data_IF_799408260767
#
_entry.id   IF_799408260767
#
_cell.length_a   1.000
_cell.length_b   1.000
_cell.length_c   1.000
_cell.angle_alpha   90.00
_cell.angle_beta   90.00
_cell.angle_gamma   90.00
#
_symmetry.space_group_name_H-M   'P 1'
#
loop_
_entity.id
_entity.type
_entity.pdbx_description
1 polymer ?
#
# COMPACT_ATOMS: atom_id res chain seq x y z
N UNK A 1 -56.95 5.36 38.92
CA UNK A 1 -56.36 4.51 37.49
C UNK A 1 -56.74 4.80 36.52
N UNK A 2 -55.43 5.25 35.77
CA UNK A 2 -54.55 4.50 35.37
C UNK A 2 -53.47 5.37 34.93
N UNK A 3 -52.22 5.09 35.45
CA UNK A 3 -51.14 6.37 35.44
C UNK A 3 -50.32 5.85 34.17
N UNK A 4 -50.08 6.56 33.41
CA UNK A 4 -49.35 6.22 32.08
C UNK A 4 -48.32 6.73 32.60
N UNK A 5 -47.44 5.55 32.98
CA UNK A 5 -45.69 5.93 33.01
C UNK A 5 -45.13 5.66 32.06
N UNK A 6 -44.63 6.97 30.85
CA UNK A 6 -43.69 6.93 29.72
C UNK A 6 -42.56 7.09 29.77
N UNK A 7 -42.18 5.42 29.76
CA UNK A 7 -40.89 5.01 30.11
C UNK A 7 -39.76 5.38 28.95
N UNK A 8 -38.97 6.63 29.14
CA UNK A 8 -37.85 6.98 28.24
C UNK A 8 -37.08 6.24 27.99
N UNK A 9 -37.08 4.83 26.72
CA UNK A 9 -35.99 4.08 27.05
C UNK A 9 -34.44 5.08 26.65
N UNK A 10 -33.73 5.21 27.18
CA UNK A 10 -32.48 5.69 27.27
C UNK A 10 -31.54 4.82 26.44
N UNK A 11 -31.44 4.53 25.21
CA UNK A 11 -30.49 3.57 24.83
C UNK A 11 -28.95 4.28 24.92
N UNK A 12 -27.56 3.53 25.66
CA UNK A 12 -26.39 4.10 25.78
C UNK A 12 -25.98 4.61 24.07
N UNK A 13 -26.26 5.31 24.03
CA UNK A 13 -24.89 6.26 23.04
C UNK A 13 -23.43 5.75 23.06
N UNK A 14 -23.18 4.99 22.64
CA UNK A 14 -22.18 4.38 22.19
C UNK A 14 -21.04 5.91 22.00
N UNK A 15 -20.37 5.93 23.20
CA UNK A 15 -19.75 7.37 23.13
C UNK A 15 -18.65 7.46 21.86
N UNK A 16 -19.13 8.56 20.57
CA UNK A 16 -18.13 8.73 19.91
C UNK A 16 -16.99 9.51 20.31
N UNK A 17 -16.09 8.68 20.05
CA UNK A 17 -14.38 9.41 20.26
C UNK A 17 -14.37 10.73 19.72
N UNK A 18 -13.61 11.88 20.57
CA UNK A 18 -13.59 13.02 19.50
C UNK A 18 -13.06 12.79 18.20
N UNK A 19 -13.52 13.77 17.20
CA UNK A 19 -13.11 13.97 15.83
C UNK A 19 -11.85 13.91 15.35
N UNK A 20 -10.35 14.43 16.13
CA UNK A 20 -9.31 14.41 16.35
C UNK A 20 -8.54 12.90 16.62
N UNK A 21 -9.16 12.64 17.27
CA UNK A 21 -8.70 11.00 17.60
C UNK A 21 -8.77 10.02 16.55
N UNK A 22 -10.02 10.10 15.99
CA UNK A 22 -10.63 8.93 14.51
C UNK A 22 -9.48 9.43 13.69
N UNK A 23 -9.13 10.96 13.75
CA UNK A 23 -8.34 11.06 12.48
C UNK A 23 -7.13 10.35 12.58
N UNK A 24 -6.56 11.12 13.76
CA UNK A 24 -5.27 10.54 14.51
C UNK A 24 -5.38 9.14 14.33
N UNK A 25 -6.20 7.97 14.23
CA UNK A 25 -6.15 6.68 14.45
C UNK A 25 -6.24 6.09 13.42
N UNK A 26 -6.53 6.79 11.67
CA UNK A 26 -6.91 6.71 10.40
C UNK A 26 -5.45 6.99 9.81
N UNK A 27 -4.81 7.94 10.17
CA UNK A 27 -3.59 8.69 9.90
C UNK A 27 -2.39 7.18 10.32
N UNK A 28 -2.46 6.89 11.63
CA UNK A 28 -1.50 5.64 11.89
C UNK A 28 -1.76 4.29 11.27
N UNK A 29 -3.10 3.93 10.91
CA UNK A 29 -3.16 3.15 9.93
C UNK A 29 -2.91 3.02 8.74
N UNK A 30 -2.85 3.96 8.13
CA UNK A 30 -2.53 4.42 6.85
C UNK A 30 -1.51 4.27 6.54
N UNK A 31 -0.33 4.85 7.68
CA UNK A 31 1.14 4.89 7.51
C UNK A 31 1.11 3.02 7.93
N UNK A 32 1.04 2.35 8.66
CA UNK A 32 1.21 1.20 9.11
C UNK A 32 1.08 0.16 7.64
N UNK A 33 0.04 0.40 6.79
CA UNK A 33 -0.70 0.37 5.44
C UNK A 33 0.47 0.66 4.27
N UNK A 34 0.77 1.50 4.42
CA UNK A 34 1.82 2.21 3.31
C UNK A 34 3.01 1.09 3.61
N UNK A 35 3.79 1.39 5.33
CA UNK A 35 5.08 0.45 5.37
C UNK A 35 4.93 -0.43 5.10
N UNK A 36 3.83 -1.97 5.21
CA UNK A 36 3.64 -3.02 4.63
C UNK A 36 3.59 -3.28 3.19
N UNK A 37 2.79 -2.36 2.14
CA UNK A 37 3.33 -2.39 0.72
C UNK A 37 4.52 -2.04 0.88
N UNK A 38 5.75 -1.03 1.11
CA UNK A 38 6.88 -0.69 1.21
C UNK A 38 7.68 -1.66 0.93
N UNK A 39 7.42 -2.62 2.46
CA UNK A 39 8.23 -3.72 2.67
C UNK A 39 8.59 -4.75 2.13
N UNK A 40 7.37 -5.49 1.38
CA UNK A 40 6.99 -5.86 0.70
C UNK A 40 7.57 -5.39 -1.18
N UNK A 41 7.56 -4.62 -1.25
CA UNK A 41 8.27 -3.94 -2.62
C UNK A 41 9.77 -3.78 -2.74
N UNK A 42 10.23 -3.56 -1.43
CA UNK A 42 11.81 -3.48 -1.35
C UNK A 42 12.58 -4.99 -1.23
N UNK A 43 11.58 -6.01 -1.13
CA UNK A 43 12.03 -7.16 -1.64
C UNK A 43 12.06 -7.68 -2.76
N UNK A 44 11.01 -7.06 -3.75
CA UNK A 44 10.96 -7.53 -5.22
C UNK A 44 11.37 -8.13 -5.69
N UNK A 45 12.88 -7.39 -5.78
CA UNK A 45 14.60 -8.04 -6.77
C UNK A 45 14.89 -9.36 -6.23
N UNK A 46 14.53 -9.90 -5.22
CA UNK A 46 14.71 -11.34 -4.60
C UNK A 46 14.33 -12.36 -5.21
N UNK A 47 13.05 -11.79 -6.43
CA UNK A 47 12.25 -13.19 -7.26
C UNK A 47 13.18 -13.45 -8.41
N UNK A 48 14.16 -12.41 -8.28
CA UNK A 48 15.24 -12.44 -9.74
C UNK A 48 16.22 -13.37 -9.72
N UNK A 49 16.19 -13.74 -8.22
CA UNK A 49 16.96 -15.30 -8.04
C UNK A 49 16.63 -16.31 -8.05
N UNK A 50 16.11 -16.64 -8.22
CA UNK A 50 14.66 -18.01 -9.21
C UNK A 50 13.84 -18.05 -10.43
N UNK A 51 13.42 -16.45 -10.84
CA UNK A 51 13.04 -16.03 -11.86
C UNK A 51 13.76 -15.36 -13.28
N UNK A 52 13.78 -15.41 -14.47
CA UNK A 52 14.06 -14.64 -15.42
C UNK A 52 13.03 -13.94 -16.10
N UNK A 53 13.38 -12.94 -16.29
CA UNK A 53 13.10 -11.73 -17.26
C UNK A 53 13.89 -11.39 -18.11
N UNK A 54 13.24 -10.73 -19.33
CA UNK A 54 13.88 -9.57 -20.23
C UNK A 54 15.07 -8.35 -18.74
N UNK A 55 16.00 -8.39 -19.55
CA UNK A 55 16.93 -7.09 -19.12
C UNK A 55 16.19 -5.48 -18.44
N UNK A 56 15.05 -5.34 -19.74
CA UNK A 56 14.60 -4.20 -19.52
C UNK A 56 13.44 -4.37 -18.39
N UNK A 57 12.82 -5.62 -17.95
CA UNK A 57 11.94 -5.95 -17.02
C UNK A 57 12.76 -5.86 -15.35
N UNK A 58 13.93 -6.86 -15.20
CA UNK A 58 14.90 -6.78 -14.50
C UNK A 58 15.30 -5.61 -13.69
N UNK A 59 15.68 -4.49 -14.79
CA UNK A 59 16.39 -3.17 -14.65
C UNK A 59 14.79 -2.46 -13.65
N UNK A 60 13.91 -2.63 -14.16
CA UNK A 60 12.60 -1.60 -13.34
C UNK A 60 12.11 -2.61 -12.21
N UNK A 61 12.08 -3.61 -12.13
CA UNK A 61 11.89 -4.24 -11.04
C UNK A 61 13.14 -4.22 -9.72
N UNK A 62 14.36 -3.82 -9.94
CA UNK A 62 15.06 -3.28 -8.90
C UNK A 62 14.84 -1.92 -8.91
N UNK A 63 14.71 -0.80 -9.91
CA UNK A 63 14.47 0.45 -9.61
C UNK A 63 13.12 0.56 -8.54
N UNK A 64 12.20 0.14 -8.54
CA UNK A 64 11.24 -0.17 -7.72
C UNK A 64 11.45 -0.93 -6.09
N UNK A 65 12.09 -2.02 -6.26
CA UNK A 65 12.90 -2.13 -5.42
C UNK A 65 13.85 -1.24 -4.38
N UNK A 66 14.45 -0.68 -5.23
CA UNK A 66 15.49 0.70 -4.56
C UNK A 66 14.60 1.70 -4.27
N UNK A 67 13.66 2.34 -4.97
CA UNK A 67 12.46 3.13 -4.38
C UNK A 67 11.91 3.06 -3.38
N UNK A 68 11.30 1.60 -3.22
CA UNK A 68 10.68 1.05 -2.22
C UNK A 68 11.19 1.50 -0.97
N UNK A 69 12.97 0.85 -1.06
CA UNK A 69 13.79 0.61 0.29
C UNK A 69 13.62 2.37 0.64
N UNK A 70 14.14 2.80 -0.06
CA UNK A 70 14.00 4.75 -0.03
C UNK A 70 12.95 5.15 1.17
N UNK A 71 11.71 5.01 0.37
CA UNK A 71 10.47 5.54 0.72
C UNK A 71 10.11 4.93 1.91
N UNK A 72 10.41 3.54 2.51
CA UNK A 72 10.52 2.66 3.44
C UNK A 72 11.34 3.84 4.73
N UNK A 73 12.52 3.45 4.36
CA UNK A 73 13.52 4.08 5.62
C UNK A 73 12.87 5.94 5.46
N UNK A 74 12.06 6.52 4.43
CA UNK A 74 11.84 7.51 4.62
C UNK A 74 10.66 7.64 5.73
N UNK A 75 9.59 6.55 5.73
CA UNK A 75 8.88 6.82 6.58
C UNK A 75 8.85 6.26 7.82
N UNK A 76 10.06 5.40 7.93
CA UNK A 76 9.99 4.83 9.63
C UNK A 76 10.65 6.73 10.28
N UNK A 77 11.61 7.11 9.57
CA UNK A 77 12.03 8.73 9.98
C UNK A 77 10.97 9.26 10.27
N UNK A 78 10.13 9.21 9.62
CA UNK A 78 8.78 10.03 9.86
C UNK A 78 7.81 9.48 11.10
N UNK A 79 7.53 8.24 11.19
CA UNK A 79 7.14 7.83 12.55
C UNK A 79 8.06 7.92 13.56
N UNK A 80 9.34 7.95 13.59
CA UNK A 80 10.03 8.02 14.49
C UNK A 80 10.31 9.36 15.21
N UNK A 81 9.69 10.76 14.55
CA UNK A 81 9.62 11.90 14.81
C UNK A 81 8.30 12.59 15.60
N UNK A 82 7.94 11.43 14.94
CA UNK A 82 6.14 11.56 15.39
C UNK A 82 5.47 10.70 17.00
N UNK A 83 5.65 11.22 17.94
CA UNK A 83 5.51 10.66 19.35
C UNK A 83 3.75 10.09 19.31
N UNK A 84 2.73 10.71 18.42
CA UNK A 84 1.70 10.91 18.52
C UNK A 84 0.95 8.90 17.41
N UNK A 85 1.90 8.56 16.87
CA UNK A 85 2.21 7.05 15.85
C UNK A 85 2.22 5.84 16.57
N UNK A 86 1.45 5.19 16.65
CA UNK A 86 1.96 3.73 17.53
C UNK A 86 2.90 2.92 16.59
N UNK A 87 2.13 3.01 15.08
CA UNK A 87 2.55 2.05 14.05
C UNK A 87 2.02 0.61 14.26
N UNK A 88 1.05 0.06 15.12
CA UNK A 88 0.78 -0.64 16.17
C UNK A 88 -0.24 -1.34 15.28
N UNK A 89 -1.11 -1.23 14.69
CA UNK A 89 -2.38 -1.73 14.31
C UNK A 89 -2.52 -0.98 12.67
N UNK A 90 -3.10 -1.68 12.00
CA UNK A 90 -3.05 -1.44 10.48
C UNK A 90 -4.54 -0.70 10.39
N UNK A 91 -5.85 -0.71 11.27
CA UNK A 91 -6.96 -0.08 11.36
C UNK A 91 -8.40 -1.22 10.65
N UNK A 92 -7.48 -2.24 10.11
CA UNK A 92 -8.25 -2.70 8.64
C UNK A 92 -9.07 -4.19 9.89
N UNK A 93 -10.68 -4.18 9.29
CA UNK A 93 -11.33 -5.27 9.97
C UNK A 93 -10.21 -6.58 9.79
N UNK A 94 -10.51 -7.61 10.81
CA UNK A 94 -9.70 -9.19 10.81
C UNK A 94 -9.94 -9.93 9.54
N UNK A 95 -10.96 -9.65 9.10
CA UNK A 95 -11.54 -10.33 7.72
C UNK A 95 -10.67 -9.61 6.53
N UNK A 96 -10.53 -8.91 6.56
CA UNK A 96 -9.90 -7.72 5.58
C UNK A 96 -8.20 -8.15 5.51
N UNK A 97 -7.91 -8.03 6.84
CA UNK A 97 -6.50 -8.61 6.60
C UNK A 97 -6.13 -10.18 6.29
N UNK A 98 -7.15 -11.34 6.83
CA UNK A 98 -7.09 -12.45 6.53
C UNK A 98 -7.35 -12.37 4.63
N UNK A 99 -7.98 -11.66 3.84
CA UNK A 99 -8.57 -11.33 2.63
C UNK A 99 -6.93 -10.57 1.70
N UNK A 100 -6.73 -10.22 2.17
CA UNK A 100 -5.05 -9.30 1.76
C UNK A 100 -3.94 -10.61 1.73
N UNK A 101 -3.68 -11.16 3.04
CA UNK A 101 -2.78 -12.15 3.11
C UNK A 101 -2.95 -13.54 1.86
N UNK A 102 -4.03 -13.72 2.46
CA UNK A 102 -4.71 -14.71 1.22
C UNK A 102 -3.92 -14.18 -0.30
N UNK A 103 -4.76 -12.92 -1.01
CA UNK A 103 -4.20 -12.89 -2.22
C UNK A 103 -2.87 -12.35 -1.93
N UNK A 104 -1.87 -12.06 -1.32
CA UNK A 104 -0.69 -11.76 -1.72
C UNK A 104 0.34 -13.35 -1.33
N UNK A 105 -0.50 -14.32 -0.31
CA UNK A 105 0.10 -15.43 -0.96
C UNK A 105 -0.03 -16.45 -2.14
N UNK A 106 -1.23 -16.17 -2.48
CA UNK A 106 -1.92 -16.75 -3.72
C UNK A 106 -1.16 -16.31 -5.20
N UNK A 107 -1.02 -14.36 -5.18
CA UNK A 107 -0.31 -14.18 -6.03
C UNK A 107 1.10 -14.54 -6.06
N UNK A 108 1.71 -14.41 -4.64
CA UNK A 108 3.12 -15.34 -4.72
C UNK A 108 3.56 -16.68 -5.39
N UNK A 109 2.42 -17.58 -4.96
CA UNK A 109 2.46 -18.73 -5.44
C UNK A 109 2.68 -19.11 -7.17
N UNK A 110 1.89 -17.82 -7.77
CA UNK A 110 1.55 -17.78 -9.02
C UNK A 110 2.80 -17.37 -9.92
N UNK A 111 3.35 -16.27 -9.16
CA UNK A 111 4.58 -15.68 -9.84
C UNK A 111 5.93 -16.36 -9.93
N UNK A 112 5.73 -17.62 -8.83
CA UNK A 112 6.71 -18.92 -8.57
C UNK A 112 6.48 -20.06 -8.89
N UNK A 113 5.39 -20.42 -9.59
CA UNK A 113 4.54 -21.35 -10.87
C UNK A 113 4.96 -20.88 -11.99
N UNK A 114 4.81 -19.57 -12.40
CA UNK A 114 4.96 -19.05 -14.15
C UNK A 114 5.74 -19.35 -14.69
N UNK A 115 5.62 -20.10 -16.22
CA UNK A 115 6.95 -20.14 -16.75
C UNK A 115 7.64 -18.67 -16.70
N UNK A 116 8.60 -18.79 -17.95
CA UNK A 116 9.09 -17.34 -17.84
C UNK A 116 8.60 -16.25 -18.51
N UNK A 117 8.11 -16.77 -20.13
CA UNK A 117 6.95 -15.40 -20.60
C UNK A 117 5.56 -15.25 -19.82
N UNK A 118 5.07 -16.14 -18.68
CA UNK A 118 4.18 -15.54 -18.07
C UNK A 118 4.37 -15.06 -17.24
N UNK A 119 5.65 -15.20 -16.43
CA UNK A 119 6.36 -14.35 -15.34
C UNK A 119 6.10 -13.04 -15.38
N UNK A 120 7.41 -12.69 -16.32
CA UNK A 120 6.74 -11.52 -16.85
C UNK A 120 6.03 -10.47 -17.03
N UNK A 121 4.88 -10.76 -17.66
CA UNK A 121 3.34 -10.27 -17.56
C UNK A 121 3.14 -10.35 -16.25
N UNK A 122 2.81 -11.42 -15.83
CA UNK A 122 2.35 -11.20 -14.24
C UNK A 122 3.16 -10.43 -13.11
N UNK A 123 3.95 -10.67 -13.16
CA UNK A 123 4.71 -9.76 -12.66
C UNK A 123 4.49 -8.29 -12.51
N UNK A 124 4.81 -7.87 -13.92
CA UNK A 124 4.54 -6.68 -14.17
C UNK A 124 3.25 -5.91 -14.04
N UNK A 125 2.35 -7.00 -14.00
CA UNK A 125 0.60 -6.66 -13.53
C UNK A 125 0.58 -6.22 -11.92
N UNK A 126 0.99 -7.80 -11.43
CA UNK A 126 1.48 -7.15 -10.03
C UNK A 126 1.69 -5.81 -9.09
N UNK A 127 2.89 -5.32 -10.24
CA UNK A 127 3.49 -3.96 -9.83
C UNK A 127 2.81 -2.82 -10.53
N UNK A 128 1.93 -2.91 -11.65
CA UNK A 128 0.82 -1.98 -11.74
C UNK A 128 0.17 -1.55 -11.28
N UNK A 129 -0.41 -2.71 -10.18
CA UNK A 129 -1.59 -2.68 -9.09
C UNK A 129 -0.89 -2.07 -7.79
N UNK A 130 0.15 -2.21 -7.35
CA UNK A 130 1.15 -2.33 -6.37
C UNK A 130 1.30 -1.01 -6.10
N UNK A 131 2.15 -0.26 -7.46
CA UNK A 131 2.37 1.05 -7.33
C UNK A 131 0.99 2.60 -7.41
N UNK A 132 0.13 1.65 -8.35
CA UNK A 132 -1.00 2.35 -8.69
C UNK A 132 -1.57 2.65 -7.28
N UNK A 133 -1.75 1.62 -6.19
CA UNK A 133 -2.31 1.52 -4.80
C UNK A 133 -1.07 2.80 -4.01
N UNK A 134 -0.36 2.27 -3.84
CA UNK A 134 0.78 2.92 -3.33
C UNK A 134 0.39 4.35 -3.31
N UNK A 135 0.83 4.78 -4.54
CA UNK A 135 0.37 6.29 -5.42
C UNK A 135 -1.12 6.87 -4.76
N UNK A 136 -2.19 6.79 -4.37
CA UNK A 136 -3.18 6.85 -3.93
C UNK A 136 -3.39 7.00 -2.39
N UNK A 137 -2.71 5.62 -1.82
CA UNK A 137 -2.65 5.60 -0.40
C UNK A 137 -1.34 6.98 -0.29
N UNK A 138 -0.82 7.14 -0.48
CA UNK A 138 0.17 8.04 -0.36
C UNK A 138 -0.26 9.70 -0.69
N UNK A 139 -1.30 9.91 -1.58
CA UNK A 139 -1.83 10.81 -1.59
C UNK A 139 -3.35 11.13 -0.55
N UNK A 140 -3.64 10.27 -0.36
CA UNK A 140 -4.68 10.30 0.75
C UNK A 140 -4.27 10.66 2.12
N UNK A 141 -3.05 9.98 2.90
CA UNK A 141 -2.28 10.29 3.23
C UNK A 141 -1.73 11.48 3.86
N UNK A 142 -1.36 12.26 2.54
CA UNK A 142 -1.03 13.79 2.83
C UNK A 142 -2.27 14.97 2.79
N UNK A 143 -2.95 14.59 2.16
CA UNK A 143 -4.18 15.19 2.41
C UNK A 143 -5.10 15.14 3.92
N UNK A 144 -4.57 13.72 4.48
CA UNK A 144 -5.11 14.03 5.73
C UNK A 144 -4.39 14.35 7.08
N UNK A 145 -2.94 14.63 6.61
CA UNK A 145 -1.64 15.12 7.46
C UNK A 145 -1.64 16.97 7.98
N UNK A 146 -1.85 17.13 9.15
CA UNK A 146 -2.40 18.50 9.93
C UNK A 146 -0.59 19.09 9.34
N UNK A 147 0.56 18.48 9.74
CA UNK A 147 2.12 19.04 9.06
C UNK A 147 2.30 18.94 7.58
N UNK A 148 2.27 20.09 7.22
CA UNK A 148 2.52 20.66 6.29
C UNK A 148 3.80 19.43 5.11
N UNK A 149 5.26 20.28 5.97
CA UNK A 149 6.57 19.33 5.63
C UNK A 149 6.27 17.61 5.80
N UNK A 150 5.56 16.92 6.84
CA UNK A 150 5.43 15.77 6.58
C UNK A 150 4.21 15.51 5.23
N UNK A 151 2.83 16.23 4.79
CA UNK A 151 2.59 15.86 3.70
C UNK A 151 2.91 16.41 2.56
N UNK A 152 3.87 17.21 2.80
CA UNK A 152 4.98 17.24 0.88
C UNK A 152 5.62 16.14 0.97
N UNK A 153 5.98 14.95 2.19
CA UNK A 153 6.97 14.14 1.78
C UNK A 153 6.13 13.04 1.76
N UNK A 154 5.31 13.22 2.12
CA UNK A 154 3.64 12.01 1.24
C UNK A 154 3.90 12.24 -0.38
N UNK A 155 3.27 13.44 -0.40
CA UNK A 155 3.17 13.92 -2.37
C UNK A 155 4.54 13.69 -2.87
N UNK A 156 5.83 13.35 -2.20
CA UNK A 156 6.87 12.96 -3.09
C UNK A 156 6.45 11.43 -3.57
N UNK A 157 6.42 10.89 -2.48
CA UNK A 157 6.04 9.35 -2.09
C UNK A 157 5.84 9.31 -3.42
N UNK A 158 4.08 9.78 -3.15
CA UNK A 158 3.19 9.74 -4.19
C UNK A 158 3.32 9.72 -5.58
N UNK A 159 4.39 10.91 -6.11
CA UNK A 159 4.80 11.11 -7.62
C UNK A 159 6.01 10.16 -7.50
N UNK A 160 6.88 9.42 -7.01
CA UNK A 160 7.71 8.70 -6.95
C UNK A 160 7.21 7.21 -7.82
N UNK A 161 5.85 7.09 -6.99
CA UNK A 161 5.18 5.56 -6.84
C UNK A 161 4.38 5.81 -8.90
N UNK A 162 3.80 7.12 -8.98
CA UNK A 162 3.03 7.61 -10.25
C UNK A 162 3.79 7.38 -11.19
N UNK A 163 5.26 7.62 -11.06
CA UNK A 163 6.83 7.90 -12.32
C UNK A 163 6.86 6.06 -12.12
N UNK A 164 7.01 5.36 -11.34
CA UNK A 164 7.48 3.93 -11.65
C UNK A 164 6.02 3.33 -12.04
N UNK A 165 4.50 3.66 -12.22
CA UNK A 165 3.36 2.96 -12.32
C UNK A 165 3.51 3.38 -13.71
N UNK A 166 4.01 4.82 -14.46
CA UNK A 166 3.77 4.88 -15.59
C UNK A 166 5.05 3.70 -16.69
N UNK A 167 6.12 3.47 -15.70
CA UNK A 167 7.35 2.87 -16.58
C UNK A 167 6.44 1.53 -16.60
N UNK A 168 5.80 0.85 -16.07
CA UNK A 168 5.62 -0.25 -15.45
C UNK A 168 4.34 -0.61 -17.14
N UNK A 169 3.49 0.23 -16.48
CA UNK A 169 2.51 0.20 -17.89
C UNK A 169 3.48 0.05 -19.51
N UNK A 170 4.32 1.23 -19.52
CA UNK A 170 4.99 1.05 -20.70
C UNK A 170 5.66 -0.13 -20.86
N UNK A 171 6.29 -0.66 -19.62
CA UNK A 171 6.54 -2.47 -20.35
C UNK A 171 5.78 -3.40 -20.77
N UNK A 172 4.56 -3.38 -19.65
CA UNK A 172 3.33 -3.86 -20.37
C UNK A 172 3.10 -3.89 -21.23
N UNK A 173 2.80 -2.11 -21.94
CA UNK A 173 2.34 -2.19 -23.27
C UNK A 173 3.90 -2.55 -24.47
N UNK A 174 4.87 -2.78 -24.41
CA UNK A 174 5.84 -3.47 -25.30
C UNK A 174 5.74 -4.67 -25.28
N UNK A 175 5.31 -5.38 -24.08
CA UNK A 175 5.36 -6.69 -24.39
C UNK A 175 4.26 -7.38 -25.43
N UNK A 176 3.00 -6.14 -25.79
CA UNK A 176 2.04 -6.71 -26.58
C UNK A 176 2.38 -6.64 -27.98
N UNK A 177 3.16 -5.43 -27.87
CA UNK A 177 3.65 -5.35 -29.27
C UNK A 177 4.85 -6.32 -30.16
N UNK A 178 6.03 -6.64 -28.97
CA UNK A 178 6.77 -7.62 -29.06
C UNK A 178 5.98 -8.89 -29.34
N UNK A 179 5.31 -9.27 -29.04
CA UNK A 179 4.41 -10.73 -29.46
C UNK A 179 3.16 -10.83 -30.81
N UNK A 180 3.26 -9.69 -31.74
CA UNK A 180 2.47 -9.73 -32.69
C UNK A 180 3.30 -9.99 -34.14
N UNK A 181 4.40 -10.76 -33.99
CA UNK A 181 5.21 -11.65 -34.83
C UNK A 181 4.92 -12.68 -35.43
#
# INVERSE_FOLDING_TARGET
MCLMMLGSCASPKAGRLPESSTRLMELDAGYVILRELLADESNLDSILLIKSTSDSTESLLRDIAEASTDMLRQLDRMAERNPELTMAFNGLPQVEVLVRDAIASRTGMQLLSANEDDFEYLVLITQDSAMSYGMHLSDALADMEPDAGVAGQFKQMSERMSDLHNRVKERLKSLCDDGSD
#
